data_IF_453513861042
#
_entry.id   IF_453513861042
#
_cell.length_a   1.000
_cell.length_b   1.000
_cell.length_c   1.000
_cell.angle_alpha   90.00
_cell.angle_beta   90.00
_cell.angle_gamma   90.00
#
_symmetry.space_group_name_H-M   'P 1'
#
loop_
_entity.id
_entity.type
_entity.pdbx_description
1 polymer ?
#
# COMPACT_ATOMS: atom_id res chain seq x y z
N UNK A 1 5.87 8.42 -5.13
CA UNK A 1 6.79 8.06 -5.84
C UNK A 1 6.98 6.61 -6.06
N UNK A 2 7.24 6.02 -4.95
CA UNK A 2 7.37 4.69 -4.43
C UNK A 2 6.85 3.47 -5.28
N UNK A 3 5.41 3.97 -5.03
CA UNK A 3 4.39 3.00 -5.61
C UNK A 3 4.47 2.71 -7.10
N UNK A 4 4.80 3.95 -7.96
CA UNK A 4 4.95 4.23 -9.48
C UNK A 4 5.93 3.32 -9.89
N UNK A 5 7.62 3.22 -9.02
CA UNK A 5 8.39 2.31 -9.20
C UNK A 5 8.09 1.02 -9.27
N UNK A 6 7.70 0.54 -7.63
CA UNK A 6 7.31 -0.82 -7.29
C UNK A 6 6.56 -1.28 -8.26
N UNK A 7 5.61 -0.03 -8.95
CA UNK A 7 4.54 -1.19 -10.42
C UNK A 7 5.38 -1.32 -11.20
N UNK A 8 6.46 -0.42 -11.31
CA UNK A 8 7.32 -0.74 -12.83
C UNK A 8 8.27 -2.09 -12.44
N UNK A 9 9.18 -1.72 -11.43
CA UNK A 9 10.34 -2.42 -10.89
C UNK A 9 10.28 -3.81 -10.17
N UNK A 10 8.92 -3.95 -9.57
CA UNK A 10 8.62 -5.37 -8.86
C UNK A 10 9.46 -5.37 -7.96
N UNK A 11 10.43 -5.34 -7.17
CA UNK A 11 10.29 -5.06 -5.72
C UNK A 11 10.52 -3.70 -4.83
N UNK A 12 10.46 -4.07 -3.38
CA UNK A 12 9.60 -3.31 -2.38
C UNK A 12 10.70 -2.54 -2.40
N UNK A 13 11.86 -3.26 -1.92
CA UNK A 13 13.01 -2.81 -1.13
C UNK A 13 13.53 -2.02 -2.11
N UNK A 14 13.87 -2.09 -3.49
CA UNK A 14 14.84 -1.13 -4.27
C UNK A 14 13.64 0.17 -4.14
N UNK A 15 12.33 -0.24 -5.04
CA UNK A 15 11.31 0.87 -4.77
C UNK A 15 11.69 2.12 -4.01
N UNK A 16 11.26 1.20 -2.70
CA UNK A 16 11.64 2.14 -1.62
C UNK A 16 12.88 3.12 -1.34
N UNK A 17 13.85 2.28 -1.79
CA UNK A 17 15.33 2.89 -2.01
C UNK A 17 15.40 4.05 -2.82
N UNK A 18 15.14 3.72 -4.27
CA UNK A 18 14.93 4.34 -5.25
C UNK A 18 14.20 5.95 -5.14
N UNK A 19 13.03 5.81 -4.25
CA UNK A 19 12.13 6.62 -4.02
C UNK A 19 12.77 7.34 -3.37
N UNK A 20 13.15 7.22 -2.11
CA UNK A 20 13.97 7.43 -0.97
C UNK A 20 15.13 8.71 -1.55
N UNK A 21 16.06 8.08 -2.20
CA UNK A 21 17.10 8.58 -2.97
C UNK A 21 17.06 9.54 -3.42
N UNK A 22 15.61 9.50 -4.53
CA UNK A 22 15.35 10.89 -5.75
C UNK A 22 14.59 11.76 -5.13
N UNK A 23 13.64 11.48 -3.62
CA UNK A 23 13.39 12.60 -2.86
C UNK A 23 14.14 12.96 -1.80
N UNK A 24 14.87 12.45 -1.49
CA UNK A 24 16.44 12.88 -0.26
C UNK A 24 16.74 14.82 -0.27
N UNK A 25 17.21 14.70 -1.52
CA UNK A 25 17.52 16.01 -1.98
C UNK A 25 16.74 17.10 -2.23
N UNK A 26 15.72 17.34 -2.63
CA UNK A 26 14.48 17.78 -3.04
C UNK A 26 13.83 18.59 -1.67
N UNK A 27 13.63 17.60 -0.92
CA UNK A 27 13.18 17.42 0.37
C UNK A 27 13.55 18.13 1.61
N UNK A 28 15.16 17.96 1.34
CA UNK A 28 16.04 18.24 2.43
C UNK A 28 16.55 20.01 2.00
N UNK A 29 15.90 20.56 1.07
CA UNK A 29 15.85 22.00 0.38
C UNK A 29 14.49 22.72 0.96
N UNK A 30 13.32 21.81 1.52
CA UNK A 30 12.07 22.26 1.77
C UNK A 30 11.99 22.57 3.27
N UNK A 31 11.95 23.68 4.02
CA UNK A 31 12.38 24.13 5.32
C UNK A 31 11.28 23.93 5.98
N UNK A 32 10.90 23.20 7.20
CA UNK A 32 10.44 22.38 7.83
C UNK A 32 9.85 21.19 7.89
N UNK A 33 9.98 20.54 6.75
CA UNK A 33 10.00 19.06 6.39
C UNK A 33 10.49 18.35 7.23
N UNK A 34 9.60 17.24 7.99
CA UNK A 34 10.13 15.80 9.03
C UNK A 34 10.79 14.83 7.94
N UNK A 35 11.63 14.79 7.54
CA UNK A 35 12.69 13.48 6.92
C UNK A 35 12.31 11.95 7.60
N UNK A 36 11.54 12.17 8.66
CA UNK A 36 11.24 10.98 9.41
C UNK A 36 9.74 10.33 8.76
N UNK A 37 8.63 11.18 8.84
CA UNK A 37 7.65 11.06 7.63
C UNK A 37 8.02 10.92 6.73
N UNK A 38 8.85 11.66 5.56
CA UNK A 38 9.08 11.26 4.16
C UNK A 38 9.79 10.04 4.28
N UNK A 39 10.78 9.27 4.79
CA UNK A 39 11.11 8.08 4.59
C UNK A 39 10.33 6.76 5.06
N UNK A 40 9.36 7.37 6.10
CA UNK A 40 7.77 6.61 5.86
C UNK A 40 6.85 6.86 4.93
N UNK A 41 6.87 7.65 4.37
CA UNK A 41 6.28 7.93 2.98
C UNK A 41 6.71 6.69 2.06
N UNK A 42 7.59 6.62 1.84
CA UNK A 42 8.55 5.98 1.27
C UNK A 42 8.42 4.77 0.72
N UNK A 43 8.78 4.17 2.66
CA UNK A 43 8.65 2.57 2.93
C UNK A 43 7.12 2.27 2.77
N UNK A 44 5.79 2.80 2.89
CA UNK A 44 4.38 2.82 2.65
C UNK A 44 4.39 2.56 1.68
N UNK A 45 4.90 3.31 0.78
CA UNK A 45 4.57 3.41 -0.85
C UNK A 45 4.76 2.18 -1.66
N UNK A 46 5.93 1.61 -1.28
CA UNK A 46 7.10 0.59 -1.72
C UNK A 46 5.96 -1.02 -1.73
N UNK A 47 4.58 -1.10 -0.72
CA UNK A 47 3.73 -2.16 -0.80
C UNK A 47 2.99 -1.91 -1.26
N UNK A 48 2.55 -1.41 -2.60
CA UNK A 48 1.63 -1.44 -3.15
C UNK A 48 1.63 -2.21 -4.54
N UNK A 49 0.45 -3.51 -4.55
CA UNK A 49 0.35 -4.30 -5.63
C UNK A 49 1.98 -5.28 -5.80
N UNK A 50 1.76 -6.08 -4.95
CA UNK A 50 3.09 -7.23 -5.05
C UNK A 50 2.46 -8.27 -6.32
N UNK A 51 3.65 -8.05 -7.27
CA UNK A 51 2.58 -8.95 -8.41
C UNK A 51 3.65 -10.35 -8.79
N UNK A 52 3.74 -10.76 -9.67
CA UNK A 52 4.55 -11.54 -10.78
C UNK A 52 6.32 -11.26 -10.63
N UNK A 53 6.69 -10.33 -10.57
CA UNK A 53 7.40 -9.20 -10.31
C UNK A 53 8.37 -9.17 -8.91
N UNK A 54 7.35 -9.23 -7.94
CA UNK A 54 7.58 -9.60 -6.78
C UNK A 54 8.27 -10.86 -6.18
N UNK A 55 9.72 -11.12 -5.80
CA UNK A 55 10.22 -12.29 -5.11
C UNK A 55 9.42 -12.89 -4.20
N UNK A 56 8.84 -11.97 -3.30
CA UNK A 56 7.98 -12.63 -1.53
C UNK A 56 6.95 -13.33 -2.46
N UNK A 57 5.98 -12.78 -3.43
CA UNK A 57 4.90 -13.22 -4.00
C UNK A 57 5.15 -14.72 -4.21
N UNK A 58 6.22 -14.95 -4.86
CA UNK A 58 6.64 -16.38 -5.25
C UNK A 58 6.94 -17.43 -3.91
N UNK A 59 7.26 -16.99 -3.37
CA UNK A 59 7.65 -17.99 -2.37
C UNK A 59 6.63 -17.43 -1.27
N UNK A 60 5.58 -16.74 -0.96
CA UNK A 60 4.55 -17.22 -0.31
C UNK A 60 3.54 -18.06 -1.06
N UNK A 61 3.18 -17.77 -1.99
CA UNK A 61 2.22 -18.63 -2.80
C UNK A 61 2.89 -20.19 -2.30
N UNK A 62 4.22 -20.32 -2.75
CA UNK A 62 4.69 -21.50 -2.67
C UNK A 62 4.51 -22.04 -1.15
N UNK A 63 4.93 -21.13 -0.30
CA UNK A 63 4.72 -21.83 0.91
C UNK A 63 3.17 -22.28 1.66
N UNK A 64 2.13 -21.22 0.88
CA UNK A 64 0.92 -21.70 0.82
C UNK A 64 0.47 -23.01 0.26
N UNK A 65 1.36 -23.34 -0.61
CA UNK A 65 0.74 -24.90 -1.63
C UNK A 65 -0.11 -24.00 -2.86
N UNK A 66 -0.35 -22.85 -2.98
CA UNK A 66 -1.38 -21.96 -4.06
C UNK A 66 -0.94 -22.34 -5.50
N UNK A 67 -1.07 -23.00 -5.80
CA UNK A 67 -0.67 -23.74 -7.53
C UNK A 67 -1.78 -22.62 -8.41
N UNK A 68 -2.46 -21.74 -8.47
CA UNK A 68 -3.56 -21.49 -9.33
C UNK A 68 -3.35 -20.13 -9.48
N UNK A 69 -2.75 -19.86 -10.60
CA UNK A 69 -2.67 -17.80 -10.61
C UNK A 69 -3.43 -17.07 -10.50
N UNK A 70 -4.36 -17.15 -10.36
CA UNK A 70 -5.48 -16.47 -10.19
C UNK A 70 -5.63 -16.23 -8.34
N UNK A 71 -5.78 -17.65 -7.94
CA UNK A 71 -5.73 -17.37 -6.76
C UNK A 71 -4.09 -17.00 -5.96
N UNK A 72 -2.82 -17.23 -6.33
CA UNK A 72 -1.94 -16.55 -6.30
C UNK A 72 -2.11 -15.07 -6.30
N UNK A 73 -2.49 -14.11 -6.78
CA UNK A 73 -2.77 -12.77 -7.09
C UNK A 73 -3.41 -12.58 -5.94
N UNK A 74 -4.57 -12.72 -5.92
CA UNK A 74 -5.52 -12.62 -4.71
C UNK A 74 -4.72 -12.74 -3.29
N UNK A 75 -4.30 -14.02 -3.13
CA UNK A 75 -3.39 -14.08 -1.83
C UNK A 75 -2.59 -12.81 -1.08
N UNK A 76 -2.19 -12.45 -2.53
CA UNK A 76 -0.99 -11.58 -2.08
C UNK A 76 -0.61 -10.25 -2.68
N UNK A 77 -1.56 -9.81 -3.82
CA UNK A 77 -1.26 -8.70 -4.46
C UNK A 77 -2.85 -7.80 -3.22
N UNK A 78 -3.33 -8.65 -3.05
CA UNK A 78 -4.67 -7.58 -2.28
C UNK A 78 -3.96 -7.63 -1.08
N UNK A 79 -3.73 -8.47 0.57
CA UNK A 79 -3.22 -7.43 1.61
C UNK A 79 -2.10 -6.72 1.34
N UNK A 80 -0.96 -6.87 0.28
CA UNK A 80 0.19 -5.85 0.32
C UNK A 80 -0.73 -4.60 0.11
N UNK A 81 -1.46 -4.32 -0.77
CA UNK A 81 -2.35 -3.18 -1.54
C UNK A 81 -2.96 -2.82 -0.49
N UNK A 82 -3.90 -3.43 0.90
CA UNK A 82 -4.39 -3.16 1.62
C UNK A 82 -3.12 -2.65 2.83
N UNK A 83 -1.95 -3.13 2.92
CA UNK A 83 -0.96 -2.93 4.11
C UNK A 83 -0.87 -1.34 3.72
N UNK A 84 -0.41 -1.12 2.42
CA UNK A 84 -0.02 0.08 1.57
C UNK A 84 -0.90 1.60 1.82
N UNK A 85 -2.01 0.88 2.01
CA UNK A 85 -3.14 1.76 1.56
C UNK A 85 -3.56 2.59 3.70
N UNK A 86 -3.16 1.22 4.48
CA UNK A 86 -3.44 1.74 6.20
C UNK A 86 -2.80 2.40 6.47
N UNK A 87 -1.18 1.81 5.65
CA UNK A 87 0.36 2.84 5.45
C UNK A 87 0.19 3.89 5.86
N UNK A 88 -0.30 4.46 4.21
CA UNK A 88 0.11 5.69 3.94
C UNK A 88 -0.91 6.16 4.66
N UNK A 89 -2.17 6.31 4.94
CA UNK A 89 -3.27 6.79 5.64
C UNK A 89 -2.71 7.20 6.99
N UNK A 90 -2.46 6.72 7.59
CA UNK A 90 -1.44 6.24 8.81
C UNK A 90 -0.03 7.71 8.87
N UNK A 91 0.62 7.36 7.86
CA UNK A 91 1.98 8.18 7.74
C UNK A 91 0.95 9.52 7.05
N UNK A 92 -0.21 9.92 6.00
CA UNK A 92 -0.88 10.80 5.88
C UNK A 92 -1.44 11.88 7.59
N UNK A 93 -2.33 11.00 8.31
CA UNK A 93 -3.05 11.46 9.42
C UNK A 93 -1.56 12.10 10.62
N UNK A 94 -0.53 11.33 10.54
CA UNK A 94 0.70 11.74 11.32
C UNK A 94 1.15 12.87 11.28
N UNK A 95 1.22 12.85 9.95
CA UNK A 95 1.70 14.64 9.22
C UNK A 95 0.72 15.55 9.08
N UNK A 96 -0.27 15.45 9.73
CA UNK A 96 -1.55 16.28 9.62
C UNK A 96 -1.41 16.78 11.10
N UNK A 97 -1.01 15.97 12.33
CA UNK A 97 -1.13 15.84 13.70
C UNK A 97 0.31 16.48 14.07
N UNK A 98 1.07 16.66 13.29
CA UNK A 98 2.57 16.63 13.68
C UNK A 98 3.79 17.55 12.58
N UNK A 99 3.02 17.82 11.56
CA UNK A 99 3.79 18.54 10.52
C UNK A 99 3.41 19.88 10.09
N UNK A 100 4.08 20.70 9.46
CA UNK A 100 4.13 22.23 10.19
C UNK A 100 3.34 22.69 8.36
N UNK A 101 2.76 22.32 7.39
CA UNK A 101 2.13 22.20 6.20
C UNK A 101 1.11 21.54 5.84
N UNK A 102 0.49 20.70 6.48
CA UNK A 102 -0.68 19.36 6.24
C UNK A 102 -1.77 20.48 5.88
N UNK A 103 -2.42 20.11 4.70
CA UNK A 103 -3.54 20.68 4.08
C UNK A 103 -4.88 20.17 4.62
N UNK A 104 -5.98 21.27 4.45
CA UNK A 104 -7.13 20.58 4.93
C UNK A 104 -7.65 19.18 4.10
N UNK A 105 -7.43 19.17 2.90
CA UNK A 105 -7.10 18.08 1.87
C UNK A 105 -6.44 17.07 2.15
N UNK A 106 -5.43 16.85 2.53
CA UNK A 106 -4.38 15.73 3.30
C UNK A 106 -5.18 14.63 4.01
N UNK A 107 -6.24 15.31 4.62
CA UNK A 107 -7.15 13.62 5.54
C UNK A 107 -8.30 13.00 3.90
N UNK A 108 -8.67 13.66 2.98
CA UNK A 108 -9.35 13.32 2.16
C UNK A 108 -9.21 11.90 1.32
N UNK A 109 -8.27 11.84 0.58
CA UNK A 109 -6.97 10.46 0.03
C UNK A 109 -7.00 9.50 0.93
N UNK A 110 -6.56 10.05 2.30
CA UNK A 110 -6.86 8.47 3.43
C UNK A 110 -8.46 8.24 3.41
N UNK A 111 -9.05 8.77 4.14
CA UNK A 111 -10.29 8.78 4.28
C UNK A 111 -11.48 7.75 2.97
N UNK A 112 -10.99 8.73 1.62
CA UNK A 112 -11.47 8.05 0.59
C UNK A 112 -10.83 6.61 0.46
N UNK A 113 -9.42 6.51 0.57
CA UNK A 113 -8.75 5.43 0.54
C UNK A 113 -9.39 4.24 1.28
N UNK A 114 -9.58 4.41 2.88
CA UNK A 114 -10.34 3.70 3.82
C UNK A 114 -11.40 3.53 3.68
N UNK A 115 -12.26 4.30 2.99
CA UNK A 115 -14.03 4.30 2.63
C UNK A 115 -13.54 3.10 1.28
N UNK A 116 -13.20 3.04 0.70
CA UNK A 116 -13.14 2.25 -0.83
C UNK A 116 -12.64 0.86 -0.21
N UNK A 117 -11.64 1.17 0.87
CA UNK A 117 -11.15 -0.63 1.33
C UNK A 117 -12.28 -1.25 2.18
N UNK A 118 -12.78 -0.40 3.14
CA UNK A 118 -14.07 -0.41 3.94
C UNK A 118 -15.42 -1.67 2.91
N UNK A 119 -15.38 -0.18 1.92
CA UNK A 119 -16.46 -1.12 1.00
C UNK A 119 -16.85 -2.02 -0.02
N UNK A 120 -14.94 -2.37 -0.64
CA UNK A 120 -14.33 -3.77 -0.82
C UNK A 120 -14.75 -4.65 0.18
N UNK A 121 -13.94 -4.43 1.00
CA UNK A 121 -14.27 -5.52 2.23
C UNK A 121 -15.35 -6.41 2.10
N UNK A 122 -16.51 -5.17 2.51
CA UNK A 122 -17.84 -5.43 2.63
C UNK A 122 -18.39 -6.25 0.99
N UNK A 123 -17.77 -5.67 0.54
CA UNK A 123 -18.19 -6.62 -1.14
C UNK A 123 -17.80 -7.83 -1.01
N UNK A 124 -16.71 -8.14 -0.94
CA UNK A 124 -15.95 -9.44 -0.64
C UNK A 124 -16.77 -10.45 0.54
N UNK A 125 -17.38 -9.94 1.84
CA UNK A 125 -17.89 -10.74 2.66
C UNK A 125 -19.31 -10.54 2.53
N UNK A 126 -20.05 -10.31 1.55
CA UNK A 126 -21.18 -10.26 0.93
C UNK A 126 -21.41 -11.33 -0.32
N UNK A 127 -20.23 -11.61 -0.81
CA UNK A 127 -20.09 -12.85 -1.97
C UNK A 127 -19.85 -13.92 -1.58
N UNK A 128 -19.22 -13.92 0.00
CA UNK A 128 -19.22 -14.94 0.59
C UNK A 128 -20.30 -15.63 1.09
N UNK A 129 -21.21 -14.51 1.50
CA UNK A 129 -22.36 -15.07 2.41
C UNK A 129 -22.94 -15.24 1.76
N UNK A 130 -23.32 -14.90 0.10
CA UNK A 130 -24.49 -15.39 -0.76
C UNK A 130 -23.96 -17.36 -1.39
N UNK A 131 -22.70 -17.38 -1.21
CA UNK A 131 -22.24 -18.35 -1.44
C UNK A 131 -22.76 -20.04 -0.62
N UNK A 132 -22.93 -19.58 0.40
CA UNK A 132 -23.00 -20.05 1.95
C UNK A 132 -24.70 -20.27 2.13
N UNK A 133 -25.48 -19.29 1.73
CA UNK A 133 -26.79 -19.11 1.96
C UNK A 133 -27.37 -19.85 0.50
N UNK A 134 -26.64 -19.57 -0.75
CA UNK A 134 -27.05 -20.91 -1.69
C UNK A 134 -26.93 -22.29 -1.62
N UNK A 135 -26.07 -23.16 -0.19
CA UNK A 135 -25.53 -24.67 -0.42
C UNK A 135 -27.27 -24.85 0.63
N UNK A 136 -27.89 -24.38 0.58
CA UNK A 136 -29.37 -25.14 1.56
C UNK A 136 -30.24 -25.28 0.50
#
# INVERSE_FOLDING_TARGET
MATLVRLIQGSGTVAMITAASISAPILAQIPGINMLLAAQAATMGSLFFGYFNDSLFWVVNRMMGVSDVKQQMVVWSVPTTIAWAIGGTGVALINLLFGSGGSWLDPLLPIVVLAAIMLWVRWQAQGIKDKLVVKD
#
